data_IF_497244833519
#
_entry.id   IF_497244833519
#
_cell.length_a   1.000
_cell.length_b   1.000
_cell.length_c   1.000
_cell.angle_alpha   90.00
_cell.angle_beta   90.00
_cell.angle_gamma   90.00
#
_symmetry.space_group_name_H-M   'P 1'
#
loop_
_entity.id
_entity.type
_entity.pdbx_description
1 polymer ?
#
# COMPACT_ATOMS: atom_id res chain seq x y z
N UNK A 1 5.03 -17.27 10.42
CA UNK A 1 4.99 -18.56 10.74
C UNK A 1 5.74 -19.73 10.02
N UNK A 2 5.65 -20.12 9.01
CA UNK A 2 6.67 -20.96 7.88
C UNK A 2 8.13 -20.49 7.63
N UNK A 3 8.03 -18.97 6.98
CA UNK A 3 9.43 -18.48 6.43
C UNK A 3 10.26 -18.16 7.73
N UNK A 4 9.50 -18.07 8.99
CA UNK A 4 10.16 -17.71 10.25
C UNK A 4 10.94 -18.94 10.67
N UNK A 5 10.11 -20.18 11.23
CA UNK A 5 10.16 -21.32 11.52
C UNK A 5 11.86 -21.75 11.11
N UNK A 6 11.71 -21.49 8.83
CA UNK A 6 12.56 -22.08 7.87
C UNK A 6 13.94 -21.27 8.25
N UNK A 7 13.70 -20.45 8.71
CA UNK A 7 15.19 -19.31 9.23
C UNK A 7 16.10 -19.64 10.25
N UNK A 8 14.67 -20.00 11.03
CA UNK A 8 15.67 -20.61 12.55
C UNK A 8 16.30 -21.65 12.59
N UNK A 9 15.69 -22.53 11.43
CA UNK A 9 16.10 -24.16 10.86
C UNK A 9 17.16 -24.04 9.92
N UNK A 10 17.19 -23.09 8.96
CA UNK A 10 18.58 -22.84 8.11
C UNK A 10 19.63 -22.07 9.17
N UNK A 11 19.63 -21.42 9.99
CA UNK A 11 20.59 -20.55 10.80
C UNK A 11 21.29 -22.00 11.90
N UNK A 12 20.51 -23.07 12.70
CA UNK A 12 20.82 -23.81 13.16
C UNK A 12 21.68 -24.65 12.68
N UNK A 13 21.05 -25.40 11.49
CA UNK A 13 21.56 -26.04 10.58
C UNK A 13 23.24 -25.82 9.99
N UNK A 14 22.90 -24.52 10.22
CA UNK A 14 24.04 -23.99 9.14
C UNK A 14 25.32 -24.39 10.28
N UNK A 15 25.25 -23.09 11.25
CA UNK A 15 25.85 -23.17 12.38
C UNK A 15 26.35 -24.66 12.94
N UNK A 16 25.51 -25.45 12.95
CA UNK A 16 25.77 -26.46 13.61
C UNK A 16 26.47 -27.33 13.06
N UNK A 17 25.87 -27.65 11.75
CA UNK A 17 26.33 -28.60 10.18
C UNK A 17 28.01 -27.94 10.37
N UNK A 18 27.91 -26.77 10.11
CA UNK A 18 29.73 -26.54 10.16
C UNK A 18 30.73 -26.98 10.47
N UNK A 19 30.15 -26.61 12.07
CA UNK A 19 31.10 -27.00 12.72
C UNK A 19 31.50 -28.60 12.99
N UNK A 20 30.33 -29.75 12.67
CA UNK A 20 30.20 -31.06 12.57
C UNK A 20 31.02 -31.30 11.21
N UNK A 21 31.33 -30.44 10.27
CA UNK A 21 32.09 -30.53 9.10
C UNK A 21 33.31 -29.89 8.71
N UNK A 22 33.68 -28.83 9.89
CA UNK A 22 35.15 -28.51 10.16
C UNK A 22 35.81 -29.95 11.22
N UNK A 23 35.10 -30.14 11.87
CA UNK A 23 35.55 -31.27 12.75
C UNK A 23 36.22 -32.53 12.64
N UNK A 24 35.36 -33.35 11.73
CA UNK A 24 35.59 -34.35 10.94
C UNK A 24 36.29 -33.96 9.40
N UNK A 25 36.54 -32.56 9.11
CA UNK A 25 37.47 -32.72 8.11
C UNK A 25 39.05 -32.35 8.57
N UNK A 26 39.25 -31.71 9.89
CA UNK A 26 40.42 -31.77 10.75
C UNK A 26 41.17 -33.10 11.01
N UNK A 27 40.07 -33.81 11.39
CA UNK A 27 40.31 -35.56 11.95
C UNK A 27 41.04 -35.88 10.31
N UNK A 28 39.93 -35.76 9.15
CA UNK A 28 40.19 -36.82 8.16
C UNK A 28 42.22 -35.93 7.67
N UNK A 29 42.19 -34.62 7.65
CA UNK A 29 43.62 -34.05 7.63
C UNK A 29 44.35 -34.46 8.14
N UNK A 30 44.19 -34.93 9.57
CA UNK A 30 45.19 -35.63 10.47
C UNK A 30 45.42 -36.57 10.24
N UNK A 31 44.42 -37.84 9.59
CA UNK A 31 44.80 -39.09 9.31
C UNK A 31 46.10 -38.85 8.03
N UNK A 32 45.50 -38.36 7.09
CA UNK A 32 45.94 -37.76 5.47
C UNK A 32 47.29 -37.42 5.96
N UNK A 33 47.86 -36.76 6.81
CA UNK A 33 49.03 -35.99 6.77
C UNK A 33 49.87 -37.08 7.77
N UNK A 34 49.52 -38.18 8.65
CA UNK A 34 50.08 -39.28 9.05
C UNK A 34 50.59 -40.04 8.51
N UNK A 35 50.03 -40.33 7.04
CA UNK A 35 50.11 -41.18 5.90
C UNK A 35 49.59 -42.52 5.85
N UNK A 36 48.76 -42.70 6.65
CA UNK A 36 47.39 -43.57 7.10
C UNK A 36 47.52 -44.28 5.74
N UNK A 37 47.58 -45.60 5.63
CA UNK A 37 47.24 -46.59 5.04
C UNK A 37 46.35 -46.33 4.08
N UNK A 38 45.34 -46.38 4.77
CA UNK A 38 43.64 -45.52 4.00
C UNK A 38 43.95 -44.24 3.00
N UNK A 39 45.27 -43.57 2.86
CA UNK A 39 44.43 -41.72 2.48
C UNK A 39 43.65 -41.85 1.54
N UNK A 40 43.77 -42.63 0.64
CA UNK A 40 42.97 -42.63 -0.82
C UNK A 40 41.60 -42.54 -0.41
N UNK A 41 41.13 -43.31 0.44
CA UNK A 41 39.56 -44.00 0.82
C UNK A 41 39.77 -42.52 2.13
N UNK A 42 40.21 -42.02 2.96
CA UNK A 42 39.60 -41.04 3.70
C UNK A 42 39.85 -40.08 2.93
N UNK A 43 40.10 -39.77 2.41
CA UNK A 43 39.96 -38.08 1.07
C UNK A 43 38.99 -38.36 0.14
N UNK A 44 38.78 -39.33 -0.62
CA UNK A 44 37.54 -39.50 -1.09
C UNK A 44 36.30 -39.28 -0.22
N UNK A 45 36.27 -40.09 1.69
CA UNK A 45 35.29 -39.61 2.09
C UNK A 45 35.19 -38.22 2.25
N UNK A 46 36.00 -37.82 2.50
CA UNK A 46 36.03 -36.33 3.03
C UNK A 46 35.90 -35.41 2.10
N UNK A 47 36.24 -35.59 0.50
CA UNK A 47 35.80 -34.85 -0.67
C UNK A 47 34.02 -34.88 -0.59
N UNK A 48 33.14 -36.26 -0.16
CA UNK A 48 32.16 -36.72 -0.68
C UNK A 48 30.86 -35.63 0.52
N UNK A 49 31.99 -35.72 1.96
CA UNK A 49 30.85 -35.20 3.07
C UNK A 49 30.89 -33.20 2.60
N UNK A 50 32.06 -32.92 2.33
CA UNK A 50 32.22 -31.60 1.63
C UNK A 50 30.89 -30.89 0.25
N UNK A 51 31.12 -32.05 -0.13
CA UNK A 51 30.15 -32.53 -1.62
C UNK A 51 28.46 -32.30 -0.94
N UNK A 52 28.50 -33.31 -0.19
CA UNK A 52 26.89 -33.46 0.28
C UNK A 52 26.79 -32.49 0.97
N UNK A 53 27.73 -31.53 2.20
CA UNK A 53 27.50 -30.50 2.62
C UNK A 53 27.03 -28.91 1.66
N UNK A 54 27.86 -29.05 0.60
CA UNK A 54 27.82 -27.83 -0.45
C UNK A 54 26.19 -27.66 -0.87
N UNK A 55 26.12 -29.37 -1.44
CA UNK A 55 24.42 -29.25 -2.11
C UNK A 55 23.47 -29.25 -1.02
N UNK A 56 23.36 -29.09 0.53
CA UNK A 56 22.42 -29.28 1.32
C UNK A 56 22.39 -27.39 1.99
N UNK A 57 23.43 -27.18 1.96
CA UNK A 57 23.30 -25.30 1.69
C UNK A 57 22.78 -24.54 0.61
N UNK A 58 23.22 -25.49 -0.72
CA UNK A 58 22.19 -24.63 -1.41
C UNK A 58 20.64 -25.02 -1.62
N UNK A 59 20.53 -26.01 -1.12
CA UNK A 59 19.33 -26.38 -0.84
C UNK A 59 18.27 -25.72 0.16
N UNK A 60 18.96 -25.20 1.33
CA UNK A 60 18.81 -24.66 2.12
C UNK A 60 18.60 -23.34 1.86
N UNK A 61 19.16 -22.54 0.96
CA UNK A 61 19.11 -21.41 0.06
C UNK A 61 18.02 -20.78 -0.51
N UNK A 62 17.89 -21.85 -1.61
CA UNK A 62 16.93 -22.10 -2.65
C UNK A 62 15.76 -22.35 -2.21
N UNK A 63 15.35 -23.23 -0.84
CA UNK A 63 14.20 -22.64 0.11
C UNK A 63 14.17 -21.74 0.77
N UNK A 64 14.97 -21.50 1.25
CA UNK A 64 14.52 -19.82 1.86
C UNK A 64 14.00 -18.94 0.74
N UNK A 65 14.87 -18.93 -0.18
CA UNK A 65 14.09 -17.74 -1.62
C UNK A 65 13.12 -18.05 -2.19
N UNK A 66 12.31 -19.52 -2.10
CA UNK A 66 11.32 -19.74 -2.92
C UNK A 66 10.34 -19.50 -1.26
N UNK A 67 10.12 -19.88 -0.46
CA UNK A 67 9.66 -19.24 0.97
C UNK A 67 9.61 -17.47 1.08
N UNK A 68 10.51 -16.73 0.98
CA UNK A 68 10.73 -15.47 0.66
C UNK A 68 9.82 -14.64 -0.50
N UNK A 69 9.88 -15.17 -1.68
CA UNK A 69 9.11 -15.55 -2.50
C UNK A 69 7.58 -15.58 -2.11
N UNK A 70 7.41 -16.39 -1.85
CA UNK A 70 5.70 -16.39 -1.87
C UNK A 70 5.47 -15.68 -0.66
N UNK A 71 6.02 -15.64 0.46
CA UNK A 71 5.65 -14.33 1.53
C UNK A 71 5.53 -13.28 0.46
N UNK A 72 6.40 -12.58 0.11
CA UNK A 72 5.96 -11.46 -0.68
C UNK A 72 4.90 -11.50 -1.73
N UNK A 73 4.69 -12.19 -2.57
CA UNK A 73 3.53 -12.70 -3.10
C UNK A 73 1.98 -12.23 -2.42
N UNK A 74 2.18 -13.17 -1.13
CA UNK A 74 1.00 -13.50 -0.44
C UNK A 74 0.49 -11.98 0.19
N UNK A 75 1.61 -11.35 0.91
CA UNK A 75 1.55 -9.59 1.44
C UNK A 75 0.90 -9.56 0.50
N UNK A 76 1.62 -8.85 -0.92
CA UNK A 76 0.79 -8.40 -1.77
C UNK A 76 -0.55 -8.78 -2.35
N UNK A 77 -1.06 -9.98 -2.26
CA UNK A 77 -2.79 -9.97 -2.44
C UNK A 77 -3.39 -9.53 -1.29
N UNK A 78 -2.86 -9.55 -0.33
CA UNK A 78 -3.19 -9.30 0.85
C UNK A 78 -3.50 -7.89 1.16
N UNK A 79 -2.61 -6.83 0.67
CA UNK A 79 -2.33 -5.71 1.06
C UNK A 79 -3.53 -5.09 -0.37
N UNK A 80 -3.18 -5.19 -1.64
CA UNK A 80 -4.07 -4.82 -2.39
C UNK A 80 -5.81 -5.22 -1.76
N UNK A 81 -6.21 -6.57 -1.25
CA UNK A 81 -7.27 -6.42 -1.46
C UNK A 81 -8.09 -5.33 -0.17
N UNK A 82 -7.41 -5.82 0.65
CA UNK A 82 -7.31 -4.49 2.04
C UNK A 82 -7.43 -2.70 1.53
N UNK A 83 -6.52 -2.39 0.19
CA UNK A 83 -6.20 -1.30 0.45
C UNK A 83 -7.62 -1.21 -0.83
N UNK A 84 -8.24 -2.02 -1.48
CA UNK A 84 -9.29 -1.76 -2.21
C UNK A 84 -10.61 -1.54 -1.48
N UNK A 85 -10.63 -2.56 -1.02
CA UNK A 85 -11.53 -2.28 0.71
C UNK A 85 -11.97 -0.87 1.17
N UNK A 86 -10.62 -0.66 1.49
CA UNK A 86 -10.22 0.65 2.21
C UNK A 86 -11.00 2.03 0.90
N UNK A 87 -10.42 1.43 0.13
CA UNK A 87 -10.86 2.94 -1.21
C UNK A 87 -12.26 2.60 -1.43
N UNK A 88 -12.88 1.54 -2.07
CA UNK A 88 -14.12 0.80 -2.09
C UNK A 88 -15.26 1.62 -0.93
N UNK A 89 -14.66 1.65 0.68
CA UNK A 89 -15.19 1.95 1.63
C UNK A 89 -15.93 3.77 1.62
N UNK A 90 -14.39 3.92 1.47
CA UNK A 90 -14.61 5.32 1.18
C UNK A 90 -15.09 5.64 0.48
N UNK A 91 -15.48 5.59 -0.87
CA UNK A 91 -16.18 5.63 -1.92
C UNK A 91 -17.44 5.80 -1.38
N UNK A 92 -18.03 4.82 -0.40
CA UNK A 92 -19.63 4.80 -0.22
C UNK A 92 -19.80 5.73 0.74
N UNK A 93 -18.81 6.00 1.69
CA UNK A 93 -19.04 6.86 2.50
C UNK A 93 -19.10 8.22 2.34
N UNK A 94 -19.02 8.99 0.42
CA UNK A 94 -18.87 10.27 0.06
C UNK A 94 -20.43 10.58 -0.05
N UNK A 95 -20.79 11.46 0.96
CA UNK A 95 -22.43 12.28 0.76
C UNK A 95 -22.46 12.78 -1.09
N UNK A 96 -23.97 12.79 -1.01
CA UNK A 96 -24.06 13.47 -2.35
C UNK A 96 -24.83 14.69 -1.81
N UNK A 97 -25.30 15.24 -0.73
CA UNK A 97 -25.98 16.14 -0.37
C UNK A 97 -25.08 17.80 -0.22
N UNK A 98 -25.36 18.93 -0.87
CA UNK A 98 -24.62 19.81 -1.43
C UNK A 98 -25.28 21.69 -0.13
N UNK A 99 -26.05 21.43 0.63
CA UNK A 99 -26.98 22.29 1.43
C UNK A 99 -28.44 22.56 0.65
N UNK A 100 -28.78 23.55 1.65
CA UNK A 100 -30.04 23.98 0.99
C UNK A 100 -30.30 25.51 1.72
N UNK A 101 -29.03 26.19 1.95
CA UNK A 101 -28.69 27.36 2.40
C UNK A 101 -27.48 27.89 2.54
N UNK A 102 -27.15 29.15 2.61
CA UNK A 102 -25.27 29.43 2.92
C UNK A 102 -24.76 28.59 4.19
N UNK A 103 -25.53 28.45 5.07
CA UNK A 103 -24.64 28.14 5.93
C UNK A 103 -24.64 26.90 6.11
N UNK A 104 -25.36 25.59 5.74
CA UNK A 104 -25.42 24.40 5.92
C UNK A 104 -24.54 23.85 4.02
N UNK A 105 -24.14 25.14 3.22
CA UNK A 105 -23.43 24.45 2.26
C UNK A 105 -21.97 24.65 3.04
N UNK A 106 -22.06 25.86 3.61
CA UNK A 106 -20.41 26.16 4.35
C UNK A 106 -19.82 24.91 4.58
N UNK A 107 -21.02 24.35 5.58
CA UNK A 107 -20.82 23.68 6.38
C UNK A 107 -20.41 21.90 6.15
N UNK A 108 -21.30 21.97 4.98
CA UNK A 108 -20.75 20.71 4.06
C UNK A 108 -19.26 21.06 3.72
N UNK A 109 -18.70 21.73 3.01
CA UNK A 109 -17.90 22.14 2.43
C UNK A 109 -16.44 21.99 3.30
N UNK A 110 -16.68 22.38 4.67
CA UNK A 110 -15.71 21.94 5.63
C UNK A 110 -15.63 20.43 5.87
N UNK A 111 -16.69 20.29 6.21
CA UNK A 111 -16.92 18.38 6.23
C UNK A 111 -16.24 17.85 5.00
N UNK A 112 -16.25 18.29 3.59
CA UNK A 112 -15.83 17.86 2.63
C UNK A 112 -14.16 17.75 2.70
N UNK A 113 -13.35 18.77 3.46
CA UNK A 113 -12.00 19.25 3.14
C UNK A 113 -11.62 18.18 3.95
N UNK A 114 -12.19 18.22 5.45
CA UNK A 114 -11.53 16.68 6.49
C UNK A 114 -11.97 15.71 5.76
N UNK A 115 -12.86 15.49 4.61
CA UNK A 115 -12.61 13.86 4.45
C UNK A 115 -11.46 14.15 3.13
N UNK A 116 -11.16 14.96 2.25
CA UNK A 116 -10.16 15.00 1.43
C UNK A 116 -9.11 14.49 1.87
N UNK A 117 -8.62 15.18 3.41
CA UNK A 117 -7.61 14.68 4.12
C UNK A 117 -7.71 13.61 4.18
N UNK A 118 -8.97 12.92 4.66
CA UNK A 118 -8.83 11.72 5.09
C UNK A 118 -8.59 10.94 4.15
N UNK A 119 -8.80 10.58 3.11
CA UNK A 119 -8.60 10.16 1.59
C UNK A 119 -7.11 10.14 1.27
N UNK A 120 -6.46 11.04 1.57
CA UNK A 120 -4.73 11.50 1.17
C UNK A 120 -4.00 10.56 1.76
N UNK A 121 -4.30 10.06 3.17
CA UNK A 121 -3.98 8.71 3.93
C UNK A 121 -3.70 7.42 2.71
N UNK A 122 -4.81 7.51 2.50
CA UNK A 122 -5.13 6.11 1.29
C UNK A 122 -3.63 6.21 0.38
N UNK A 123 -3.63 7.46 -0.16
CA UNK A 123 -2.30 7.51 -1.14
C UNK A 123 -1.58 6.96 -1.27
N UNK A 124 -0.56 6.20 -0.29
CA UNK A 124 0.53 5.74 0.42
C UNK A 124 0.36 4.29 0.23
N UNK A 125 -0.53 4.15 0.49
CA UNK A 125 -1.04 2.59 1.06
C UNK A 125 -1.38 2.49 -1.02
N UNK A 126 -1.85 2.83 -1.46
CA UNK A 126 -2.08 2.51 -3.23
C UNK A 126 -0.95 2.58 -3.92
N UNK A 127 -0.12 3.49 -3.63
CA UNK A 127 1.39 3.38 -4.13
C UNK A 127 2.67 1.90 -3.58
N UNK A 128 2.02 2.14 -2.17
CA UNK A 128 2.83 0.82 -2.09
C UNK A 128 2.08 -0.34 -2.64
N UNK A 129 0.95 -0.68 -3.42
CA UNK A 129 0.20 -1.58 -3.87
C UNK A 129 1.37 -1.78 -5.02
N UNK A 130 1.06 -0.55 -5.99
CA UNK A 130 1.50 -0.07 -7.30
C UNK A 130 3.23 -0.12 -7.54
N UNK A 131 4.19 0.10 -6.27
CA UNK A 131 5.07 -0.51 -6.05
C UNK A 131 5.65 -1.65 -6.25
N UNK A 132 4.93 -2.32 -5.40
CA UNK A 132 5.23 -4.41 -4.60
C UNK A 132 4.34 -4.50 -5.93
N UNK A 133 3.52 -4.42 -7.14
CA UNK A 133 2.97 -4.91 -8.52
C UNK A 133 3.79 -4.78 -9.27
N UNK A 134 4.77 -3.78 -9.48
CA UNK A 134 5.91 -3.69 -10.54
C UNK A 134 6.88 -4.32 -10.42
N UNK A 135 6.93 -4.34 -8.58
CA UNK A 135 8.39 -5.29 -8.54
C UNK A 135 8.22 -6.93 -9.20
N UNK A 136 7.17 -7.13 -8.59
CA UNK A 136 6.29 -8.77 -8.25
C UNK A 136 6.36 -8.89 -9.77
N UNK A 137 5.58 -8.20 -10.56
CA UNK A 137 5.57 -8.51 -12.12
C UNK A 137 7.03 -9.14 -13.11
N UNK A 138 8.26 -8.01 -12.30
CA UNK A 138 9.17 -8.63 -12.93
C UNK A 138 9.75 -9.57 -12.43
N UNK A 139 9.15 -10.13 -11.53
CA UNK A 139 9.50 -11.28 -10.89
C UNK A 139 8.63 -12.86 -11.46
N UNK A 140 7.88 -12.64 -11.49
CA UNK A 140 6.52 -13.61 -12.72
C UNK A 140 6.42 -13.30 -13.59
N UNK A 141 5.99 -14.55 -14.18
CA UNK A 141 5.45 -14.47 -16.18
C UNK A 141 4.01 -15.33 -15.82
N UNK A 142 3.47 -14.94 -16.99
CA UNK A 142 2.37 -15.83 -17.47
C UNK A 142 1.03 -15.29 -16.36
N UNK A 143 0.52 -16.41 -15.94
CA UNK A 143 -1.07 -16.04 -15.27
C UNK A 143 -0.84 -15.48 -14.30
N UNK A 144 0.16 -15.63 -13.26
CA UNK A 144 0.43 -15.13 -12.25
C UNK A 144 1.09 -13.31 -12.15
N UNK A 145 1.97 -13.20 -13.25
CA UNK A 145 1.98 -11.98 -13.54
C UNK A 145 0.39 -11.36 -14.09
N UNK A 146 -0.33 -11.48 -14.99
CA UNK A 146 -1.31 -10.99 -15.39
C UNK A 146 -2.72 -11.09 -14.01
N UNK A 147 -2.70 -11.67 -13.22
CA UNK A 147 -3.16 -11.96 -11.61
C UNK A 147 -2.39 -10.76 -10.92
N UNK A 148 -1.53 -10.64 -11.06
CA UNK A 148 -1.09 -9.48 -10.15
C UNK A 148 -1.35 -8.21 -10.66
N UNK A 149 -1.08 -7.48 -12.17
CA UNK A 149 -1.67 -6.84 -12.36
C UNK A 149 -2.93 -6.65 -12.69
N UNK A 150 -4.13 -7.57 -12.48
CA UNK A 150 -5.31 -7.13 -12.04
C UNK A 150 -5.75 -6.69 -10.92
N UNK A 151 -4.87 -7.21 -10.26
CA UNK A 151 -5.11 -6.60 -8.52
C UNK A 151 -4.63 -5.49 -8.34
N UNK A 152 -3.55 -4.76 -9.17
CA UNK A 152 -2.72 -4.01 -8.79
C UNK A 152 -3.40 -2.78 -9.49
N UNK A 153 -4.12 -3.23 -10.67
CA UNK A 153 -4.78 -1.99 -12.08
C UNK A 153 -6.63 -2.20 -10.67
N UNK A 154 -7.02 -2.69 -10.44
CA UNK A 154 -8.41 -3.04 -9.69
C UNK A 154 -8.47 -1.66 -8.61
N UNK A 155 -6.85 -1.02 -7.84
CA UNK A 155 -7.43 -0.78 -7.04
C UNK A 155 -6.58 0.71 -7.44
N UNK A 156 -6.29 0.92 -8.89
CA UNK A 156 -5.74 2.54 -9.33
C UNK A 156 -6.91 2.72 -9.54
N UNK A 157 -8.03 1.78 -10.67
CA UNK A 157 -8.78 2.10 -11.03
C UNK A 157 -9.84 2.81 -9.82
N UNK A 158 -10.12 2.07 -8.68
CA UNK A 158 -11.18 2.28 -7.74
C UNK A 158 -10.84 4.14 -7.05
N UNK A 159 -9.09 3.78 -6.84
CA UNK A 159 -8.60 5.40 -6.65
C UNK A 159 -8.81 6.82 -7.44
N UNK A 160 -8.52 6.04 -8.31
CA UNK A 160 -9.03 7.05 -9.55
C UNK A 160 -10.43 7.76 -9.72
N UNK A 161 -11.70 6.68 -9.26
CA UNK A 161 -13.04 6.60 -9.22
C UNK A 161 -13.22 7.49 -8.27
N UNK A 162 -12.45 6.85 -7.07
CA UNK A 162 -12.38 7.80 -5.58
C UNK A 162 -12.32 9.21 -5.66
N UNK A 163 -11.24 9.68 -6.16
CA UNK A 163 -10.57 10.81 -6.34
C UNK A 163 -11.31 11.93 -7.14
N UNK A 164 -11.74 11.16 -8.51
CA UNK A 164 -12.85 12.13 -9.03
C UNK A 164 -14.09 12.36 -8.52
N UNK A 165 -14.73 11.68 -8.09
CA UNK A 165 -16.05 11.87 -6.93
C UNK A 165 -16.12 12.70 -6.57
N UNK A 166 -14.84 12.91 -5.46
CA UNK A 166 -14.17 13.91 -4.45
C UNK A 166 -14.03 15.23 -5.53
N UNK A 167 -12.94 15.02 -6.19
CA UNK A 167 -12.80 16.45 -6.76
C UNK A 167 -14.19 16.73 -7.63
N UNK A 168 -15.26 16.29 -8.06
CA UNK A 168 -16.29 16.52 -8.34
C UNK A 168 -17.44 17.59 -7.65
N UNK A 169 -17.69 16.66 -6.32
CA UNK A 169 -18.62 16.87 -5.08
C UNK A 169 -17.66 18.11 -4.71
N UNK A 170 -16.02 18.58 -4.80
CA UNK A 170 -15.93 20.06 -4.71
C UNK A 170 -16.14 21.16 -4.89
N UNK A 171 -16.54 20.68 -6.34
CA UNK A 171 -16.44 21.75 -6.87
C UNK A 171 -18.22 22.15 -6.92
N UNK A 172 -18.61 20.76 -6.81
CA UNK A 172 -20.42 21.12 -6.59
C UNK A 172 -20.41 22.07 -5.50
N UNK A 173 -19.60 21.53 -4.28
CA UNK A 173 -19.73 22.62 -2.88
C UNK A 173 -19.62 23.98 -3.24
N UNK A 174 -18.32 23.89 -4.26
CA UNK A 174 -17.68 25.41 -4.42
C UNK A 174 -18.94 26.10 -5.02
N UNK A 175 -19.41 25.72 -5.78
CA UNK A 175 -20.48 26.41 -7.17
C UNK A 175 -22.08 26.59 -6.12
N UNK A 176 -22.01 25.80 -5.47
CA UNK A 176 -23.55 26.33 -4.29
C UNK A 176 -23.23 27.14 -3.02
N UNK A 177 -22.06 27.20 -2.81
CA UNK A 177 -21.74 28.53 -1.50
C UNK A 177 -21.81 29.63 -2.44
N UNK A 178 -21.18 29.81 -3.46
CA UNK A 178 -21.02 31.05 -4.16
C UNK A 178 -22.09 30.96 -4.81
N UNK A 179 -23.37 30.23 -5.35
CA UNK A 179 -24.56 30.90 -5.63
C UNK A 179 -25.10 31.09 -4.42
N UNK A 180 -25.32 30.95 -3.31
CA UNK A 180 -25.65 31.24 -2.36
C UNK A 180 -25.28 32.79 -1.46
N UNK A 181 -24.15 32.81 -1.81
CA UNK A 181 -23.30 33.92 -1.49
C UNK A 181 -23.97 34.98 -2.70
N UNK A 182 -24.13 35.11 -3.86
CA UNK A 182 -24.91 35.81 -4.59
C UNK A 182 -26.09 36.17 -3.94
N UNK A 183 -26.87 34.95 -3.73
CA UNK A 183 -28.65 35.43 -3.78
C UNK A 183 -28.49 35.98 -2.42
N UNK A 184 -28.04 35.66 -1.48
CA UNK A 184 -27.69 37.10 -0.35
C UNK A 184 -27.33 38.14 -0.31
N UNK A 185 -26.45 38.80 -1.11
CA UNK A 185 -25.75 39.52 -1.60
C UNK A 185 -26.97 40.21 -1.87
N UNK A 186 -27.52 39.94 -3.32
CA UNK A 186 -28.42 40.59 -4.21
C UNK A 186 -30.12 40.88 -3.08
N UNK A 187 -30.14 40.01 -2.24
CA UNK A 187 -31.52 40.32 -1.02
C UNK A 187 -30.82 41.40 -0.07
N UNK A 188 -30.01 41.94 0.27
CA UNK A 188 -29.47 42.31 0.60
C UNK A 188 -29.89 43.71 0.15
N UNK A 189 -29.22 43.79 -1.13
CA UNK A 189 -28.99 45.40 -2.00
C UNK A 189 -30.52 45.76 -2.32
N UNK A 190 -31.63 44.22 -2.58
CA UNK A 190 -32.61 45.08 -2.51
C UNK A 190 -33.18 45.53 -1.44
N UNK A 191 -33.17 45.25 0.23
CA UNK A 191 -33.89 45.32 0.96
C UNK A 191 -33.30 46.59 1.57
N UNK A 192 -31.74 46.43 0.81
CA UNK A 192 -31.54 48.23 1.24
C UNK A 192 -32.31 49.37 0.32
N UNK A 193 -32.18 48.94 -1.01
CA UNK A 193 -32.56 49.93 -1.80
C UNK A 193 -34.32 50.78 -1.26
N UNK A 194 -35.36 49.36 -0.81
CA UNK A 194 -36.39 49.59 -0.51
C UNK A 194 -36.38 49.91 1.21
N UNK A 195 -35.61 50.21 1.53
CA UNK A 195 -34.72 51.22 2.90
C UNK A 195 -35.03 52.50 2.39
N UNK A 196 -34.11 53.15 1.54
CA UNK A 196 -33.84 54.00 0.98
C UNK A 196 -35.25 54.91 0.15
N UNK A 197 -35.82 53.69 -0.14
CA UNK A 197 -36.93 54.61 -1.04
C UNK A 197 -37.85 55.06 -0.16
N UNK A 198 -38.46 54.10 0.94
CA UNK A 198 -39.00 54.50 2.06
C UNK A 198 -38.90 55.42 2.96
N UNK A 199 -37.42 55.81 2.55
CA UNK A 199 -36.55 57.32 3.82
C UNK A 199 -37.17 58.14 2.35
N UNK A 200 -36.74 58.13 1.20
CA UNK A 200 -36.66 59.73 0.22
C UNK A 200 -38.98 59.81 0.17
N UNK A 201 -39.65 58.71 0.42
CA UNK A 201 -41.14 58.72 0.45
C UNK A 201 -41.55 59.54 1.35
N UNK A 202 -40.82 59.19 2.99
CA UNK A 202 -41.24 59.45 3.83
C UNK A 202 -40.83 61.11 4.09
N UNK A 203 -39.86 61.91 3.30
CA UNK A 203 -39.26 63.60 3.41
C UNK A 203 -40.50 64.08 2.86
N UNK A 204 -41.44 64.56 3.29
CA UNK A 204 -42.62 65.50 2.82
C UNK A 204 -41.84 66.91 2.54
N UNK A 205 -42.26 67.66 1.39
CA UNK A 205 -42.13 68.46 0.83
C UNK A 205 -41.34 69.55 1.40
N UNK A 206 -40.18 70.31 0.82
CA UNK A 206 -39.76 71.52 1.45
C UNK A 206 -40.87 72.75 1.48
N UNK A 207 -41.44 73.23 2.54
CA UNK A 207 -42.41 74.31 2.45
C UNK A 207 -41.72 75.57 1.99
#
# INVERSE_FOLDING_TARGET
MLRDKFREFSRDTSSIGQERVDGVNGLADALIAAGHSENATVAEWKDGLNEAWADLLELIDTRSQMLAASYELHRFYHDARETLAQVQHKQKQLPDEVGRDLNTAEAMQRMHTAYEHDIQALSTQVRQVQEDAARLEKAYAGEKAADIRRHEQAVSEAWAELRGSSQGRRRLLLDTVDKFRFLRAVRDLLLWMDGVRLQIEGQERPR
#
